data_IF_543425533600
#
_entry.id   IF_543425533600
#
_cell.length_a   1.000
_cell.length_b   1.000
_cell.length_c   1.000
_cell.angle_alpha   90.00
_cell.angle_beta   90.00
_cell.angle_gamma   90.00
#
_symmetry.space_group_name_H-M   'P 1'
#
loop_
_entity.id
_entity.type
_entity.pdbx_description
1 polymer ?
#
# COMPACT_ATOMS: atom_id res chain seq x y z
N UNK A 1 -39.54 -21.30 -56.76
CA UNK A 1 -39.57 -22.17 -55.99
C UNK A 1 -39.18 -21.68 -54.30
N UNK A 2 -40.23 -21.41 -53.22
CA UNK A 2 -39.98 -20.85 -51.52
C UNK A 2 -38.83 -21.06 -51.51
N UNK A 3 -38.44 -20.46 -50.50
CA UNK A 3 -37.73 -21.16 -49.20
C UNK A 3 -38.86 -21.10 -47.73
N UNK A 4 -38.59 -21.95 -47.30
CA UNK A 4 -38.73 -21.60 -45.68
C UNK A 4 -37.62 -22.03 -44.58
N UNK A 5 -37.25 -21.26 -43.35
CA UNK A 5 -37.70 -20.05 -42.75
C UNK A 5 -36.95 -19.80 -41.41
N UNK A 6 -36.68 -18.51 -41.19
CA UNK A 6 -36.98 -17.73 -39.99
C UNK A 6 -36.43 -18.45 -38.48
N UNK A 7 -35.50 -18.03 -38.12
CA UNK A 7 -35.88 -17.87 -36.64
C UNK A 7 -33.90 -17.40 -36.15
N UNK A 8 -34.10 -16.18 -35.63
CA UNK A 8 -34.76 -15.28 -34.45
C UNK A 8 -33.64 -14.16 -34.10
N UNK A 9 -34.34 -12.97 -33.40
CA UNK A 9 -33.83 -12.17 -32.92
C UNK A 9 -32.42 -11.34 -32.96
N UNK A 10 -32.44 -10.05 -32.97
CA UNK A 10 -32.94 -8.98 -32.11
C UNK A 10 -32.28 -7.70 -32.02
N UNK A 11 -32.66 -6.62 -32.67
CA UNK A 11 -32.02 -5.38 -33.13
C UNK A 11 -31.86 -4.38 -31.64
N UNK A 12 -30.58 -3.47 -31.67
CA UNK A 12 -30.71 -2.09 -31.03
C UNK A 12 -29.03 -2.64 -30.43
N UNK A 13 -28.29 -1.40 -30.42
CA UNK A 13 -28.51 -0.07 -30.97
C UNK A 13 -27.88 0.85 -29.82
N UNK A 14 -26.40 1.56 -30.14
CA UNK A 14 -25.89 2.79 -29.76
C UNK A 14 -25.32 2.99 -28.27
N UNK A 15 -23.62 2.90 -28.36
CA UNK A 15 -23.31 4.07 -27.70
C UNK A 15 -22.85 4.65 -26.04
N UNK A 16 -22.22 4.18 -25.47
CA UNK A 16 -21.27 5.49 -24.87
C UNK A 16 -20.36 5.24 -23.56
N UNK A 17 -18.61 5.27 -24.52
CA UNK A 17 -17.94 5.55 -23.39
C UNK A 17 -17.60 5.62 -22.22
N UNK A 18 -17.96 4.94 -20.75
CA UNK A 18 -17.22 5.56 -19.38
C UNK A 18 -15.86 5.54 -19.46
N UNK A 19 -15.04 6.56 -19.90
CA UNK A 19 -13.98 6.69 -18.64
C UNK A 19 -14.13 6.45 -17.28
N UNK A 20 -13.38 5.63 -16.61
CA UNK A 20 -13.39 5.77 -15.25
C UNK A 20 -11.81 5.07 -15.00
N UNK A 21 -10.97 6.18 -15.44
CA UNK A 21 -9.79 5.69 -14.31
C UNK A 21 -9.55 4.68 -13.50
N UNK A 22 -8.04 4.48 -14.90
CA UNK A 22 -7.01 3.41 -13.94
C UNK A 22 -6.01 4.31 -13.65
N UNK A 23 -6.54 4.55 -11.73
CA UNK A 23 -5.62 5.09 -11.04
C UNK A 23 -4.10 4.48 -11.58
N UNK A 24 -2.89 5.24 -11.09
CA UNK A 24 -1.86 4.91 -11.43
C UNK A 24 -1.18 4.34 -10.24
N UNK A 25 -0.43 3.08 -10.52
CA UNK A 25 0.43 2.76 -9.59
C UNK A 25 0.60 2.57 -8.47
N UNK A 26 -0.45 1.75 -7.87
CA UNK A 26 -0.41 1.87 -6.28
C UNK A 26 0.62 0.84 -6.01
N UNK A 27 1.88 1.47 -5.63
CA UNK A 27 2.96 0.67 -5.59
C UNK A 27 3.49 -0.39 -5.28
N UNK A 28 3.37 -1.19 -6.24
CA UNK A 28 4.06 -2.41 -6.60
C UNK A 28 5.26 -3.19 -5.82
N UNK A 29 4.91 -2.87 -4.37
CA UNK A 29 6.07 -3.49 -3.50
C UNK A 29 6.20 -5.17 -4.04
N UNK A 30 7.01 -5.31 -5.16
CA UNK A 30 7.28 -6.94 -5.62
C UNK A 30 8.01 -7.76 -4.30
N UNK A 31 7.09 -8.66 -4.38
CA UNK A 31 7.25 -9.59 -3.06
C UNK A 31 8.30 -10.60 -3.79
N UNK A 32 9.86 -10.07 -3.50
CA UNK A 32 10.93 -10.65 -3.59
C UNK A 32 11.27 -11.87 -2.68
N UNK A 33 11.87 -13.27 -2.84
CA UNK A 33 12.19 -14.06 -2.19
C UNK A 33 11.91 -13.95 -0.81
N UNK A 34 11.65 -14.98 -0.27
CA UNK A 34 11.40 -15.39 1.26
C UNK A 34 12.33 -16.33 1.68
N UNK A 35 14.23 -15.27 2.14
CA UNK A 35 14.83 -16.31 2.65
C UNK A 35 13.93 -16.50 4.53
N UNK A 36 14.95 -16.90 5.08
CA UNK A 36 14.32 -17.02 6.27
C UNK A 36 15.06 -15.74 7.31
N UNK A 37 14.63 -14.75 6.95
CA UNK A 37 14.74 -13.52 7.08
C UNK A 37 14.05 -13.31 8.53
N UNK A 38 15.39 -13.01 9.69
CA UNK A 38 14.96 -12.65 11.38
C UNK A 38 13.47 -11.66 10.96
N UNK A 39 12.50 -11.94 11.54
CA UNK A 39 11.28 -11.17 11.53
C UNK A 39 11.27 -9.77 11.26
N UNK A 40 11.55 -9.43 10.54
CA UNK A 40 11.29 -7.82 10.73
C UNK A 40 10.28 -7.04 10.93
N UNK A 41 10.24 -6.55 12.18
CA UNK A 41 8.80 -5.83 12.71
C UNK A 41 8.93 -4.91 12.64
N UNK A 42 7.64 -4.22 11.36
CA UNK A 42 7.67 -3.04 11.11
C UNK A 42 6.25 -2.84 12.35
N UNK A 43 6.66 -0.76 12.96
CA UNK A 43 6.01 -0.70 13.81
C UNK A 43 5.89 1.01 13.24
N UNK A 44 4.35 1.68 13.65
CA UNK A 44 3.79 2.62 13.04
C UNK A 44 4.77 3.89 14.32
N UNK A 45 5.52 4.85 13.58
CA UNK A 45 6.54 5.90 14.17
C UNK A 45 4.64 6.21 15.56
N UNK A 46 3.51 6.75 15.29
CA UNK A 46 2.89 6.54 16.42
C UNK A 46 2.80 5.54 17.60
N UNK A 47 2.51 4.46 17.71
CA UNK A 47 3.00 3.47 18.25
C UNK A 47 4.22 3.58 19.23
N UNK A 48 5.03 3.45 18.43
CA UNK A 48 6.67 4.06 19.26
C UNK A 48 6.55 4.62 20.29
N UNK A 49 5.91 6.27 19.91
CA UNK A 49 6.09 7.35 20.40
C UNK A 49 4.74 7.85 21.03
N UNK A 50 3.34 7.36 20.94
CA UNK A 50 2.11 7.20 22.10
C UNK A 50 2.34 8.30 22.44
N UNK A 51 2.21 9.60 21.72
CA UNK A 51 1.73 10.99 21.55
C UNK A 51 3.09 11.71 22.05
N UNK A 52 4.57 11.13 22.42
CA UNK A 52 5.35 12.02 22.79
C UNK A 52 6.28 12.12 21.38
N UNK A 53 7.24 13.27 21.57
CA UNK A 53 8.12 13.46 20.51
C UNK A 53 9.32 12.87 20.60
N UNK A 54 9.65 12.15 21.83
CA UNK A 54 10.85 11.38 21.96
C UNK A 54 11.18 10.49 23.08
N UNK A 55 11.27 9.36 22.63
CA UNK A 55 11.52 8.47 23.50
C UNK A 55 12.82 8.02 23.76
N UNK A 56 13.43 7.08 24.92
CA UNK A 56 14.84 6.68 25.22
C UNK A 56 14.43 4.83 25.30
N UNK A 57 16.04 4.68 24.45
CA UNK A 57 15.80 3.09 24.16
C UNK A 57 17.57 2.41 25.13
N UNK A 58 17.29 1.11 25.82
CA UNK A 58 18.34 0.66 26.42
C UNK A 58 18.59 -0.48 25.47
N UNK A 59 19.85 0.23 25.52
CA UNK A 59 19.98 -1.08 24.35
C UNK A 59 21.86 -1.39 24.90
N UNK A 60 22.26 -2.54 25.46
CA UNK A 60 23.58 -2.87 25.59
C UNK A 60 24.00 -1.97 26.68
N UNK A 61 23.13 -1.77 27.55
CA UNK A 61 23.52 -0.81 28.94
C UNK A 61 23.97 0.72 28.45
N UNK A 62 23.67 1.10 27.36
CA UNK A 62 23.28 2.18 26.19
C UNK A 62 22.34 2.90 26.65
N UNK A 63 21.77 3.91 26.62
CA UNK A 63 20.73 4.80 26.48
C UNK A 63 20.22 5.74 25.66
N UNK A 64 20.17 4.96 24.19
CA UNK A 64 19.50 5.39 22.87
C UNK A 64 18.28 7.03 22.77
N UNK A 65 18.37 7.80 22.58
CA UNK A 65 17.20 8.34 22.38
C UNK A 65 16.87 8.88 21.26
N UNK A 66 15.84 8.18 21.05
CA UNK A 66 15.47 8.37 19.93
C UNK A 66 14.08 9.54 19.42
N UNK A 67 14.23 10.55 18.36
CA UNK A 67 13.20 12.08 18.60
C UNK A 67 12.86 12.02 17.38
N UNK A 68 11.39 12.03 16.96
CA UNK A 68 10.70 12.31 15.97
C UNK A 68 10.77 14.01 15.64
N UNK A 69 11.43 14.47 14.50
CA UNK A 69 11.33 16.09 14.32
C UNK A 69 10.23 16.26 13.47
N UNK A 70 9.55 17.17 13.57
CA UNK A 70 8.67 18.11 12.77
C UNK A 70 8.55 18.13 11.42
N UNK A 71 9.45 17.40 10.93
CA UNK A 71 9.74 17.39 9.29
C UNK A 71 8.98 15.91 9.47
N UNK A 72 8.78 14.90 9.96
CA UNK A 72 8.40 13.72 10.20
C UNK A 72 9.59 12.87 10.48
N UNK A 73 10.87 12.72 10.15
CA UNK A 73 11.75 12.30 10.56
C UNK A 73 12.15 12.03 11.07
N UNK A 74 12.97 10.38 11.62
CA UNK A 74 13.30 9.71 13.28
C UNK A 74 14.90 9.99 13.06
N UNK A 75 15.21 10.57 14.36
CA UNK A 75 16.72 10.52 14.43
C UNK A 75 16.83 9.60 16.28
N UNK A 76 18.50 8.96 16.05
CA UNK A 76 18.35 8.17 17.24
C UNK A 76 19.69 8.85 17.36
N UNK A 77 20.06 9.34 18.59
CA UNK A 77 21.08 9.78 19.42
C UNK A 77 21.44 8.62 20.37
N UNK A 78 22.68 8.45 20.46
CA UNK A 78 23.51 7.67 21.50
C UNK A 78 23.41 8.79 23.03
#
# INVERSE_FOLDING_TARGET
MDFPGVGRRGSSGHNRPTMMVEKPDTFRHASLQREPTADMRVLESADIFRGATEIMIRHDGVVYRMKITRQGKLILNK
#
